data_IF_761400340126
#
_entry.id   IF_761400340126
#
_cell.length_a   1.000
_cell.length_b   1.000
_cell.length_c   1.000
_cell.angle_alpha   90.00
_cell.angle_beta   90.00
_cell.angle_gamma   90.00
#
_symmetry.space_group_name_H-M   'P 1'
#
loop_
_entity.id
_entity.type
_entity.pdbx_description
1 polymer ?
#
# COMPACT_ATOMS: atom_id res chain seq x y z
N UNK A 1 15.39 1.67 5.98
CA UNK A 1 14.31 0.95 6.97
C UNK A 1 12.86 1.31 7.07
N UNK A 2 11.78 1.08 6.26
CA UNK A 2 10.53 1.50 6.33
C UNK A 2 10.18 0.63 7.31
N UNK A 3 9.98 1.16 8.86
CA UNK A 3 9.77 0.58 10.12
C UNK A 3 7.62 0.28 9.67
N UNK A 4 7.28 1.03 9.12
CA UNK A 4 5.81 0.42 8.54
C UNK A 4 5.23 -0.74 7.76
N UNK A 5 6.16 -1.30 7.30
CA UNK A 5 5.75 -2.88 6.30
C UNK A 5 6.18 -3.55 7.31
N UNK A 6 7.06 -3.26 7.88
CA UNK A 6 7.75 -4.46 9.41
C UNK A 6 6.41 -4.44 10.41
N UNK A 7 5.86 -3.29 10.62
CA UNK A 7 4.72 -3.18 11.81
C UNK A 7 3.65 -3.62 10.96
N UNK A 8 2.90 -3.38 9.71
CA UNK A 8 2.22 -4.41 9.35
C UNK A 8 2.10 -5.92 9.30
N UNK A 9 3.35 -6.50 8.43
CA UNK A 9 3.69 -7.58 8.81
C UNK A 9 3.68 -8.33 9.85
N UNK A 10 4.19 -7.74 11.05
CA UNK A 10 3.62 -8.40 12.84
C UNK A 10 2.47 -8.06 12.95
N UNK A 11 1.83 -7.33 12.62
CA UNK A 11 0.55 -6.93 13.31
C UNK A 11 -0.35 -8.42 12.39
N UNK A 12 -0.35 -8.65 11.06
CA UNK A 12 -0.74 -9.51 10.27
C UNK A 12 -0.54 -10.88 10.99
N UNK A 13 0.52 -11.39 11.36
CA UNK A 13 1.06 -12.17 12.13
C UNK A 13 0.52 -12.47 13.24
N UNK A 14 0.32 -11.84 13.91
CA UNK A 14 -0.08 -11.64 15.53
C UNK A 14 -1.76 -11.80 15.41
N UNK A 15 -2.30 -11.40 14.22
CA UNK A 15 -3.66 -11.29 14.24
C UNK A 15 -3.96 -13.16 13.58
N UNK A 16 -3.12 -13.89 13.59
CA UNK A 16 -2.86 -15.35 12.69
C UNK A 16 -3.80 -15.22 11.17
N UNK A 17 -2.92 -14.40 10.63
CA UNK A 17 -2.75 -13.83 9.04
C UNK A 17 -1.49 -14.07 8.70
N UNK A 18 -0.98 -15.39 8.00
CA UNK A 18 0.30 -15.11 7.39
C UNK A 18 0.61 -14.31 6.54
N UNK A 19 1.93 -13.63 6.90
CA UNK A 19 2.04 -12.63 5.81
C UNK A 19 3.62 -12.85 5.74
N UNK A 20 4.14 -12.59 5.12
CA UNK A 20 5.62 -12.67 4.28
C UNK A 20 5.77 -10.94 4.58
N UNK A 21 7.21 -10.61 5.04
CA UNK A 21 7.94 -9.28 4.51
C UNK A 21 9.47 -9.49 3.78
N UNK A 22 9.42 -8.78 2.93
CA UNK A 22 9.94 -8.55 1.92
C UNK A 22 10.50 -7.45 2.02
N UNK A 23 11.54 -7.07 2.41
CA UNK A 23 11.54 -5.33 2.24
C UNK A 23 13.26 -5.68 1.42
N UNK A 24 14.52 -4.36 1.36
CA UNK A 24 15.56 -4.68 0.30
C UNK A 24 16.39 -4.57 1.38
N UNK A 25 16.39 -5.03 2.91
CA UNK A 25 17.37 -5.47 4.46
C UNK A 25 17.03 -6.75 5.20
N UNK A 26 15.88 -7.10 4.59
CA UNK A 26 14.77 -8.04 5.17
C UNK A 26 13.97 -8.78 4.57
N UNK A 27 14.24 -10.60 4.73
CA UNK A 27 13.52 -10.78 4.17
C UNK A 27 12.58 -12.16 5.18
N UNK A 28 11.48 -12.12 5.54
CA UNK A 28 10.63 -13.28 6.27
C UNK A 28 9.92 -13.91 5.79
N UNK A 29 9.80 -15.17 5.41
CA UNK A 29 8.72 -15.78 4.64
C UNK A 29 8.14 -16.76 5.61
N UNK A 30 6.62 -16.80 5.47
CA UNK A 30 5.91 -17.50 6.35
C UNK A 30 5.64 -18.58 5.81
N UNK A 31 5.37 -20.13 5.97
CA UNK A 31 4.34 -21.07 5.50
C UNK A 31 2.75 -20.66 5.26
N UNK A 32 2.28 -20.43 4.49
CA UNK A 32 1.09 -20.68 3.76
C UNK A 32 0.44 -19.25 3.88
N UNK A 33 1.90 -18.38 3.87
CA UNK A 33 1.60 -17.29 3.33
C UNK A 33 0.61 -16.91 2.25
N UNK A 34 -0.40 -16.01 1.74
CA UNK A 34 -1.32 -15.12 0.97
C UNK A 34 -1.24 -14.03 0.89
N UNK A 35 -0.28 -13.05 2.08
CA UNK A 35 -0.24 -11.80 2.19
C UNK A 35 1.49 -11.68 2.47
N UNK A 36 1.87 -10.29 1.43
CA UNK A 36 2.43 -9.95 1.58
C UNK A 36 3.31 -8.52 1.88
N UNK A 37 3.91 -7.92 2.97
CA UNK A 37 4.16 -6.18 3.19
C UNK A 37 5.69 -6.30 2.33
N UNK A 38 5.45 -5.69 1.29
CA UNK A 38 6.84 -4.88 0.79
C UNK A 38 6.81 -3.62 0.69
N UNK A 39 8.19 -3.52 0.45
CA UNK A 39 8.56 -1.84 -0.27
C UNK A 39 8.47 -2.26 -1.59
N UNK A 40 8.12 -0.41 -1.91
CA UNK A 40 7.52 -0.60 -3.56
C UNK A 40 9.02 -1.02 -4.50
N UNK A 41 10.37 -1.13 -4.38
CA UNK A 41 11.26 -1.77 -4.70
C UNK A 41 11.39 -2.69 -4.92
N UNK A 42 10.71 -3.83 -4.22
CA UNK A 42 10.56 -5.20 -3.79
C UNK A 42 9.31 -5.93 -4.54
N UNK A 43 8.29 -4.95 -4.65
CA UNK A 43 6.72 -5.65 -5.26
C UNK A 43 7.13 -6.30 -6.92
N UNK A 44 6.37 -7.08 -6.17
CA UNK A 44 6.48 -8.05 -7.59
C UNK A 44 4.89 -7.65 -8.20
N UNK A 45 5.02 -6.43 -9.84
CA UNK A 45 4.19 -6.14 -10.26
C UNK A 45 3.79 -7.57 -11.09
N UNK A 46 3.91 -8.99 -11.38
CA UNK A 46 3.77 -9.64 -12.38
C UNK A 46 2.62 -11.09 -11.39
N UNK A 47 2.31 -10.79 -10.61
CA UNK A 47 1.68 -11.48 -9.84
C UNK A 47 0.38 -10.83 -9.33
N UNK A 48 -0.81 -11.59 -9.79
CA UNK A 48 -2.39 -11.32 -9.61
C UNK A 48 -2.62 -11.44 -8.30
N UNK A 49 -3.24 -9.76 -7.74
CA UNK A 49 -3.11 -9.67 -6.17
C UNK A 49 -5.55 -9.87 -6.27
N UNK A 50 -5.94 -10.17 -5.37
CA UNK A 50 -7.17 -9.57 -5.17
C UNK A 50 -7.07 -8.18 -4.70
N UNK A 51 -5.88 -7.65 -3.68
CA UNK A 51 -6.34 -6.48 -3.31
C UNK A 51 -4.72 -6.01 -2.70
N UNK A 52 -4.98 -4.82 -3.36
CA UNK A 52 -3.41 -4.15 -2.73
C UNK A 52 -3.23 -2.95 -2.21
N UNK A 53 -2.58 -2.44 -1.02
CA UNK A 53 -2.38 -1.24 -0.37
C UNK A 53 -0.95 -0.32 -0.58
N UNK A 54 -0.83 0.57 -1.33
CA UNK A 54 0.03 1.26 -1.76
C UNK A 54 0.27 2.61 -0.79
N UNK A 55 1.14 2.99 0.23
CA UNK A 55 1.15 4.16 1.12
C UNK A 55 2.27 4.81 -0.48
N UNK A 56 1.93 6.11 -0.08
CA UNK A 56 2.59 6.98 -1.34
C UNK A 56 2.13 6.63 -2.49
N UNK A 57 1.57 7.31 -3.26
CA UNK A 57 0.46 6.75 -4.37
C UNK A 57 0.95 7.08 -5.91
N UNK A 58 2.73 7.40 -5.78
CA UNK A 58 3.51 6.82 -7.49
C UNK A 58 3.71 5.31 -7.51
N UNK A 59 3.28 4.58 -7.05
CA UNK A 59 3.66 2.97 -7.38
C UNK A 59 2.17 2.25 -8.25
N UNK A 60 2.27 1.59 -8.76
CA UNK A 60 1.55 0.53 -9.23
C UNK A 60 1.38 -0.61 -9.35
N UNK A 61 0.43 -1.55 -8.98
CA UNK A 61 0.47 -3.00 -8.49
C UNK A 61 -0.52 -3.93 -9.90
N UNK A 62 -0.12 -4.64 -10.21
CA UNK A 62 -1.47 -6.11 -10.67
C UNK A 62 -2.25 -6.20 -9.33
N UNK A 63 -3.45 -5.76 -9.50
CA UNK A 63 -5.01 -6.11 -8.71
C UNK A 63 -6.23 -5.74 -8.91
N UNK A 64 -6.82 -6.46 -8.41
CA UNK A 64 -8.56 -6.40 -8.84
C UNK A 64 -9.13 -4.95 -7.86
N UNK A 65 -8.72 -4.90 -6.63
CA UNK A 65 -8.56 -3.89 -6.13
C UNK A 65 -7.61 -3.13 -5.37
N UNK A 66 -7.55 -1.91 -6.01
CA UNK A 66 -5.80 -1.15 -5.31
C UNK A 66 -6.42 0.33 -4.76
N UNK A 67 -6.00 -0.03 -3.39
CA UNK A 67 -6.14 1.04 -2.45
C UNK A 67 -4.73 2.25 -2.14
N UNK A 68 -4.74 3.27 -2.58
CA UNK A 68 -4.04 4.06 -2.87
C UNK A 68 -3.86 5.26 -1.61
N UNK A 69 -3.24 5.16 -0.48
CA UNK A 69 -2.71 6.34 0.43
C UNK A 69 -1.91 7.75 -0.38
N UNK A 70 -2.22 9.03 0.14
CA UNK A 70 -1.75 9.80 -0.55
C UNK A 70 -1.78 11.13 -0.49
N UNK A 71 -1.11 12.45 -1.02
CA UNK A 71 -1.71 13.78 -0.71
C UNK A 71 -2.69 13.46 -2.03
N UNK A 72 -3.78 14.59 -1.66
CA UNK A 72 -4.97 14.53 -2.95
C UNK A 72 -4.40 15.62 -3.66
N UNK A 73 -3.45 16.06 -4.07
CA UNK A 73 -2.41 16.84 -5.41
C UNK A 73 -2.67 15.70 -6.36
N UNK A 74 -2.44 14.43 -5.95
CA UNK A 74 -1.91 13.49 -6.99
C UNK A 74 -3.31 12.98 -7.78
N UNK A 75 -4.88 13.15 -7.37
CA UNK A 75 -5.67 12.63 -7.73
C UNK A 75 -6.10 13.03 -8.82
N UNK A 76 -5.58 14.14 -9.32
CA UNK A 76 -5.96 15.07 -10.81
C UNK A 76 -5.17 13.19 -12.03
N UNK A 77 -4.03 13.67 -11.72
CA UNK A 77 -3.07 12.65 -12.03
C UNK A 77 -3.65 11.17 -12.45
N UNK A 78 -3.59 10.51 -11.19
CA UNK A 78 -4.52 9.25 -11.00
C UNK A 78 -5.82 9.42 -12.33
N UNK A 79 -6.32 10.08 -12.38
CA UNK A 79 -7.83 10.16 -12.84
C UNK A 79 -7.83 10.39 -14.36
N UNK A 80 -6.37 11.00 -14.80
CA UNK A 80 -6.16 11.19 -16.03
C UNK A 80 -5.34 9.51 -16.63
N UNK A 81 -4.62 9.16 -15.76
CA UNK A 81 -4.10 7.55 -16.00
C UNK A 81 -5.22 7.13 -16.02
N UNK A 82 -6.50 6.51 -15.15
CA UNK A 82 -7.39 5.91 -15.29
C UNK A 82 -8.53 6.04 -16.43
N UNK A 83 -8.71 7.18 -16.88
CA UNK A 83 -9.55 7.49 -17.78
C UNK A 83 -8.75 6.71 -19.28
N UNK A 84 -7.38 6.53 -19.39
CA UNK A 84 -6.81 5.66 -20.14
C UNK A 84 -7.47 3.90 -20.15
N UNK A 85 -7.43 3.54 -18.89
CA UNK A 85 -7.23 2.26 -19.05
C UNK A 85 -8.78 1.89 -18.53
N UNK A 86 -9.78 2.88 -18.29
CA UNK A 86 -11.43 2.35 -18.01
C UNK A 86 -11.06 1.58 -16.81
N UNK A 87 -10.78 2.01 -15.85
CA UNK A 87 -10.71 1.43 -14.75
C UNK A 87 -11.55 2.19 -13.67
N UNK A 88 -12.25 2.15 -12.83
CA UNK A 88 -13.39 2.33 -11.84
C UNK A 88 -12.27 3.34 -10.48
N UNK A 89 -12.83 4.75 -10.48
CA UNK A 89 -12.51 5.30 -9.31
C UNK A 89 -13.17 5.94 -8.13
N UNK A 90 -12.86 5.66 -6.98
CA UNK A 90 -13.36 6.19 -5.76
C UNK A 90 -12.70 7.15 -5.00
N UNK A 91 -12.59 8.10 -4.95
CA UNK A 91 -12.00 9.04 -4.33
C UNK A 91 -12.87 9.96 -2.90
N UNK A 92 -11.74 9.43 -1.64
CA UNK A 92 -12.23 9.30 -0.35
C UNK A 92 -11.19 10.04 0.43
N UNK A 93 -11.68 11.42 1.15
CA UNK A 93 -10.59 12.76 1.47
C UNK A 93 -11.01 12.39 3.00
N UNK A 94 -9.25 12.44 3.70
CA UNK A 94 -9.61 12.19 5.36
C UNK A 94 -9.00 13.33 6.10
N UNK A 95 -9.77 14.25 7.27
CA UNK A 95 -9.55 15.45 7.72
C UNK A 95 -8.34 14.82 8.65
N UNK A 96 -7.16 15.63 9.73
CA UNK A 96 -6.52 15.53 10.20
C UNK A 96 -7.54 14.65 11.68
N UNK A 97 -6.82 13.47 11.93
CA UNK A 97 -7.15 13.25 13.29
C UNK A 97 -7.19 13.84 14.86
N UNK A 98 -6.04 14.94 14.54
CA UNK A 98 -5.86 15.85 15.56
C UNK A 98 -5.58 17.16 15.12
N UNK A 99 -6.13 18.50 15.85
CA UNK A 99 -5.51 19.37 14.94
C UNK A 99 -3.56 19.76 15.06
N UNK A 100 -3.42 20.52 13.87
CA UNK A 100 -1.90 20.82 14.13
C UNK A 100 -1.51 22.05 14.91
N UNK A 101 -0.71 22.11 16.14
CA UNK A 101 -0.48 23.76 16.81
C UNK A 101 0.67 23.87 16.79
N UNK A 102 1.26 24.70 15.50
CA UNK A 102 2.65 25.02 15.21
C UNK A 102 3.54 25.74 17.21
N UNK A 103 4.46 25.22 17.51
CA UNK A 103 5.36 25.93 18.51
C UNK A 103 5.40 27.15 17.97
N UNK A 104 5.54 27.78 18.60
CA UNK A 104 6.00 29.45 19.06
C UNK A 104 7.25 29.59 19.02
#
# INVERSE_FOLDING_TARGET
MSMMWWEVAKRLNKANVPCDLITGQEREEVEGAHHKAVTVEMADVSTDYKCAVIDEIQASIAADELHLCGDPAAVPLIQEILDITGDEVEVQYYERLSPLVPMK
#
